data_IF_902241079857
#
_entry.id   IF_902241079857
#
_cell.length_a   1.000
_cell.length_b   1.000
_cell.length_c   1.000
_cell.angle_alpha   90.00
_cell.angle_beta   90.00
_cell.angle_gamma   90.00
#
_symmetry.space_group_name_H-M   'P 1'
#
loop_
_entity.id
_entity.type
_entity.pdbx_description
1 polymer ?
#
# COMPACT_ATOMS: atom_id res chain seq x y z
N UNK A 1 20.44 -9.81 0.13
CA UNK A 1 20.18 -8.91 0.03
C UNK A 1 20.50 -7.78 0.63
N UNK A 2 20.90 -7.00 0.98
CA UNK A 2 21.04 -5.65 2.37
C UNK A 2 19.72 -5.41 2.45
N UNK A 3 20.19 -4.62 4.21
CA UNK A 3 19.22 -4.29 4.96
C UNK A 3 18.68 -3.42 4.13
N UNK A 4 19.32 -1.92 3.67
CA UNK A 4 19.01 -0.84 2.65
C UNK A 4 18.01 -1.49 1.72
N UNK A 5 18.86 -2.42 0.81
CA UNK A 5 18.14 -2.82 -0.37
C UNK A 5 16.75 -3.39 -0.14
N UNK A 6 16.38 -4.16 1.04
CA UNK A 6 15.11 -4.29 1.58
C UNK A 6 13.98 -3.37 1.60
N UNK A 7 14.92 -2.16 3.03
CA UNK A 7 13.87 -1.00 3.02
C UNK A 7 13.49 -0.40 1.63
N UNK A 8 14.36 -0.44 0.47
CA UNK A 8 13.66 0.59 -0.58
C UNK A 8 12.97 -0.51 -1.12
N UNK A 9 12.87 -1.60 -1.59
CA UNK A 9 12.20 -2.70 -2.03
C UNK A 9 10.41 -2.21 -1.89
N UNK A 10 10.17 -2.01 -0.30
CA UNK A 10 9.44 -2.36 0.78
C UNK A 10 8.76 -1.00 0.70
N UNK A 11 9.37 0.26 0.80
CA UNK A 11 8.97 1.36 0.64
C UNK A 11 8.58 1.71 -1.54
N UNK A 12 9.23 1.15 -1.94
CA UNK A 12 8.90 1.29 -3.83
C UNK A 12 7.71 0.45 -4.26
N UNK A 13 7.70 -0.73 -3.38
CA UNK A 13 6.44 -1.64 -3.47
C UNK A 13 4.98 -1.07 -2.91
N UNK A 14 5.34 -0.05 -1.96
CA UNK A 14 3.92 0.49 -1.52
C UNK A 14 3.88 1.64 -2.08
N UNK A 15 4.50 2.47 -1.87
CA UNK A 15 4.06 3.99 -3.29
C UNK A 15 3.39 3.43 -4.33
N UNK A 16 4.07 2.06 -5.38
CA UNK A 16 3.12 1.96 -6.21
C UNK A 16 1.74 1.70 -5.59
N UNK A 17 1.94 0.82 -4.77
CA UNK A 17 0.13 0.36 -4.19
C UNK A 17 -0.96 1.58 -4.09
N UNK A 18 -0.17 2.69 -3.06
CA UNK A 18 -0.59 3.87 -2.61
C UNK A 18 -0.77 4.68 -3.51
N UNK A 19 -0.22 5.06 -4.95
CA UNK A 19 -0.53 5.98 -5.97
C UNK A 19 -1.89 4.70 -7.35
N UNK A 20 -1.96 3.39 -7.29
CA UNK A 20 -2.75 2.60 -7.50
C UNK A 20 -3.90 3.28 -6.80
N UNK A 21 -4.02 3.24 -5.26
CA UNK A 21 -5.05 3.03 -4.69
C UNK A 21 -6.00 4.62 -4.88
N UNK A 22 -5.17 5.52 -4.94
CA UNK A 22 -5.04 6.70 -6.09
C UNK A 22 -5.75 7.56 -6.95
N UNK A 23 -5.12 6.81 -8.03
CA UNK A 23 -5.80 6.57 -9.08
C UNK A 23 -7.17 6.39 -8.93
N UNK A 24 -7.38 5.65 -8.48
CA UNK A 24 -9.13 4.60 -8.29
C UNK A 24 -9.91 5.64 -7.97
N UNK A 25 -9.41 6.48 -6.64
CA UNK A 25 -10.00 7.74 -6.23
C UNK A 25 -10.24 8.67 -6.41
N UNK A 26 -9.15 9.06 -7.26
CA UNK A 26 -9.69 9.78 -8.12
C UNK A 26 -10.46 10.04 -9.98
N UNK A 27 -10.43 8.72 -10.25
CA UNK A 27 -11.33 8.43 -11.21
C UNK A 27 -13.45 8.09 -10.49
N UNK A 28 -13.23 8.18 -9.18
CA UNK A 28 -13.87 8.11 -8.51
C UNK A 28 -14.65 9.73 -7.44
N UNK A 29 -13.97 10.81 -8.12
CA UNK A 29 -14.00 12.08 -7.64
C UNK A 29 -13.62 12.27 -5.99
N UNK A 30 -12.41 11.07 -5.48
CA UNK A 30 -12.09 11.50 -4.06
C UNK A 30 -10.42 12.00 -4.57
N UNK A 31 -10.34 13.12 -3.86
CA UNK A 31 -9.01 13.33 -3.32
C UNK A 31 -8.85 13.02 -2.27
N UNK A 32 -7.52 12.30 -1.99
CA UNK A 32 -6.71 11.79 -0.70
C UNK A 32 -5.86 13.43 -0.26
N UNK A 33 -6.37 13.57 1.24
CA UNK A 33 -5.10 14.26 2.06
C UNK A 33 -4.06 14.08 2.81
N UNK A 34 -3.94 12.63 2.79
CA UNK A 34 -3.02 11.93 3.52
C UNK A 34 -3.36 10.09 3.13
N UNK A 35 -2.32 9.58 3.53
CA UNK A 35 -2.45 8.13 2.86
C UNK A 35 -3.52 7.33 4.29
N UNK A 36 -3.60 7.53 5.20
CA UNK A 36 -4.84 7.16 5.97
C UNK A 36 -6.20 7.12 5.79
N UNK A 37 -6.58 8.16 5.21
CA UNK A 37 -8.08 8.42 4.15
C UNK A 37 -8.39 7.61 3.48
N UNK A 38 -6.67 6.61 2.66
CA UNK A 38 -6.82 6.13 1.57
C UNK A 38 -7.38 4.25 1.75
N UNK A 39 -6.79 4.02 3.55
CA UNK A 39 -7.31 3.08 4.14
C UNK A 39 -9.02 3.17 4.50
N UNK A 40 -9.45 4.37 5.00
CA UNK A 40 -11.13 4.22 5.30
C UNK A 40 -11.39 4.27 3.70
N UNK A 41 -10.98 4.88 2.68
CA UNK A 41 -11.35 4.78 1.24
C UNK A 41 -12.01 3.47 0.66
N UNK A 42 -10.59 2.57 1.26
CA UNK A 42 -10.79 0.84 0.64
C UNK A 42 -11.67 0.70 1.59
N UNK A 43 -12.04 0.57 2.77
CA UNK A 43 -12.70 -0.60 3.85
C UNK A 43 -14.10 0.43 3.55
N UNK A 44 -14.64 1.55 3.88
CA UNK A 44 -16.05 2.31 3.64
C UNK A 44 -16.36 2.51 2.22
N UNK A 45 -15.53 2.71 1.51
CA UNK A 45 -16.07 2.93 -0.48
C UNK A 45 -16.24 1.95 -1.01
N UNK A 46 -15.16 1.38 -1.29
CA UNK A 46 -14.85 0.19 -2.24
C UNK A 46 -15.28 -1.14 -1.34
N UNK A 47 -15.67 -1.44 -0.08
CA UNK A 47 -15.70 -2.80 1.18
C UNK A 47 -14.80 -3.45 0.85
N UNK A 48 -13.37 -3.14 1.22
CA UNK A 48 -12.53 -3.90 0.91
C UNK A 48 -11.63 -4.04 2.01
N UNK A 49 -12.34 -4.68 3.39
CA UNK A 49 -11.80 -4.33 4.25
C UNK A 49 -10.96 -5.03 4.76
N UNK A 50 -10.52 -6.31 4.09
CA UNK A 50 -8.97 -7.24 4.13
C UNK A 50 -8.18 -6.38 3.50
N UNK A 51 -7.96 -5.52 2.39
CA UNK A 51 -7.08 -5.12 1.65
C UNK A 51 -7.18 -3.77 2.17
N UNK A 52 -7.83 -2.92 2.80
CA UNK A 52 -7.71 -1.75 3.86
C UNK A 52 -6.72 -2.19 4.83
N UNK A 53 -6.92 -3.14 5.68
CA UNK A 53 -5.74 -3.27 7.03
C UNK A 53 -4.74 -3.99 6.60
N UNK A 54 -4.73 -4.75 5.30
CA UNK A 54 -2.73 -4.71 4.29
C UNK A 54 -2.46 -3.40 4.08
N UNK A 55 -3.13 -2.52 3.47
CA UNK A 55 -3.20 -1.52 3.06
C UNK A 55 -2.23 -0.41 4.26
N UNK A 56 -2.93 -0.54 5.29
CA UNK A 56 -2.49 0.14 6.49
C UNK A 56 -1.11 -0.51 7.16
N UNK A 57 -1.06 -1.99 7.19
CA UNK A 57 -0.12 -2.51 8.07
C UNK A 57 1.15 -1.95 6.83
N UNK A 58 1.13 -2.13 5.62
CA UNK A 58 2.59 -1.80 4.56
C UNK A 58 2.69 -0.23 5.14
N UNK A 59 1.53 0.83 5.23
CA UNK A 59 1.99 2.35 5.69
C UNK A 59 2.36 2.46 7.29
N UNK A 60 2.32 1.67 7.85
CA UNK A 60 2.62 1.91 9.07
C UNK A 60 4.35 1.31 9.12
N UNK A 61 4.58 -0.12 8.29
CA UNK A 61 5.69 -0.07 7.90
C UNK A 61 6.93 0.48 7.24
N UNK A 62 6.68 0.83 6.01
CA UNK A 62 6.93 2.36 5.30
C UNK A 62 7.39 3.39 6.29
N UNK A 63 6.57 3.73 7.33
CA UNK A 63 6.57 4.81 8.02
C UNK A 63 7.73 4.53 9.06
N UNK A 64 7.45 3.27 9.69
CA UNK A 64 8.54 2.82 10.25
C UNK A 64 9.87 2.94 10.35
N UNK A 65 10.34 2.78 8.56
CA UNK A 65 11.59 2.37 8.02
C UNK A 65 11.75 4.14 7.96
N UNK A 66 11.08 5.07 7.61
CA UNK A 66 11.45 6.54 6.64
C UNK A 66 11.80 7.47 7.97
N UNK A 67 11.19 7.05 8.93
CA UNK A 67 11.03 8.35 10.16
C UNK A 67 11.66 7.29 11.47
N UNK A 68 12.01 6.35 11.57
CA UNK A 68 12.07 5.57 12.93
C UNK A 68 13.40 4.64 12.70
N UNK A 69 13.80 4.66 11.46
CA UNK A 69 15.25 3.92 11.09
C UNK A 69 14.65 2.36 11.59
N UNK A 70 13.69 1.73 11.17
CA UNK A 70 13.48 0.54 11.89
C UNK A 70 14.34 -1.04 10.97
N UNK A 71 14.51 -1.30 12.14
CA UNK A 71 14.49 -2.92 10.93
C UNK A 71 13.83 -3.63 10.14
N UNK A 72 14.04 -3.95 9.20
CA UNK A 72 12.99 -4.61 8.33
C UNK A 72 13.20 -6.20 8.31
N UNK A 73 12.45 -6.88 8.50
CA UNK A 73 12.59 -8.16 8.60
C UNK A 73 12.93 -8.37 6.97
N UNK A 74 13.85 -9.14 6.13
CA UNK A 74 13.63 -9.66 5.31
C UNK A 74 11.96 -10.59 4.62
N UNK A 75 11.45 -10.81 5.60
CA UNK A 75 10.45 -12.09 5.39
C UNK A 75 9.61 -10.95 4.90
N UNK A 76 9.28 -10.24 6.13
CA UNK A 76 8.13 -8.63 5.77
C UNK A 76 8.32 -8.00 4.24
N UNK A 77 9.60 -8.40 3.31
CA UNK A 77 9.57 -7.83 2.08
C UNK A 77 9.02 -8.20 1.37
N UNK A 78 9.59 -9.76 1.46
CA UNK A 78 9.07 -11.21 0.83
C UNK A 78 7.52 -11.31 0.42
N UNK A 79 7.08 -11.21 1.51
CA UNK A 79 5.63 -10.83 2.06
C UNK A 79 5.12 -10.34 0.88
N UNK A 80 5.60 -8.30 0.77
CA UNK A 80 4.91 -7.43 0.00
C UNK A 80 5.17 -7.76 -1.12
N UNK A 81 6.70 -8.39 -1.30
CA UNK A 81 6.80 -8.51 -3.24
C UNK A 81 5.90 -9.63 -3.63
N UNK A 82 5.14 -10.19 -2.78
CA UNK A 82 3.87 -11.37 -3.17
C UNK A 82 2.26 -10.53 -3.19
N UNK A 83 2.14 -9.69 -2.20
CA UNK A 83 1.10 -9.48 -1.63
C UNK A 83 0.50 -8.29 -2.15
N UNK A 84 1.20 -7.32 -2.21
CA UNK A 84 1.45 -5.93 -3.11
C UNK A 84 0.86 -6.35 -4.95
N UNK A 85 1.27 -7.02 -5.69
CA UNK A 85 1.14 -6.87 -6.77
C UNK A 85 -0.41 -8.05 -6.92
N UNK A 86 -0.68 -8.82 -6.07
CA UNK A 86 -1.77 -9.36 -5.62
C UNK A 86 -2.96 -8.43 -5.92
N UNK A 87 -2.59 -7.91 -4.93
CA UNK A 87 -3.90 -6.45 -4.22
C UNK A 87 -4.11 -5.56 -5.41
N UNK A 88 -3.01 -5.28 -6.33
CA UNK A 88 -3.19 -4.57 -7.01
C UNK A 88 -4.32 -5.14 -8.39
N UNK A 89 -4.00 -6.21 -8.25
CA UNK A 89 -4.86 -7.22 -9.78
C UNK A 89 -6.49 -7.36 -9.08
N UNK A 90 -6.27 -7.28 -7.75
CA UNK A 90 -7.78 -7.42 -7.61
C UNK A 90 -8.20 -5.86 -7.53
N UNK A 91 -7.77 -5.18 -7.15
CA UNK A 91 -8.31 -3.98 -7.31
C UNK A 91 -8.53 -3.29 -8.68
N UNK A 92 -7.54 -4.24 -9.31
CA UNK A 92 -8.05 -3.33 -11.26
C UNK A 92 -9.59 -2.92 -11.45
N UNK A 93 -10.42 -4.30 -10.89
CA UNK A 93 -11.93 -3.87 -11.17
C UNK A 93 -12.42 -3.15 -10.76
N UNK A 94 -11.90 -1.77 -10.22
CA UNK A 94 -12.54 -0.40 -9.72
C UNK A 94 -11.43 0.28 -10.88
N UNK A 95 -10.60 0.12 -11.71
CA UNK A 95 -10.56 1.21 -12.83
C UNK A 95 -11.90 0.78 -13.91
N UNK A 96 -11.69 2.04 -14.52
CA UNK A 96 -12.26 1.80 -16.06
C UNK A 96 -11.76 1.25 -16.71
N UNK A 97 -13.09 0.78 -17.98
CA UNK A 97 -12.15 0.24 -19.38
C UNK A 97 -11.41 1.32 -19.83
#
# INVERSE_FOLDING_TARGET
MSEGKQKTILRELYEGLRQFCEAIGYQKGYQFLDHESITFFLDDILKENSIATKFDRYRKLRNGINYYGNELLIETTKEALSEIPRIIGLLRKYLGD
#
